data_IF_715578124101
#
_entry.id   IF_715578124101
#
_cell.length_a   1.000
_cell.length_b   1.000
_cell.length_c   1.000
_cell.angle_alpha   90.00
_cell.angle_beta   90.00
_cell.angle_gamma   90.00
#
_symmetry.space_group_name_H-M   'P 1'
#
loop_
_entity.id
_entity.type
_entity.pdbx_description
1 polymer ?
#
# COMPACT_ATOMS: atom_id res chain seq x y z
N UNK A 1 2.58 -26.68 -1.75
CA UNK A 1 1.41 -25.33 -1.30
C UNK A 1 2.29 -24.61 -1.51
N UNK A 2 2.89 -23.18 -2.17
CA UNK A 2 3.16 -22.24 -2.36
C UNK A 2 2.03 -21.17 -1.25
N UNK A 3 2.24 -20.65 -0.46
CA UNK A 3 1.40 -19.79 0.28
C UNK A 3 0.52 -18.63 -0.97
N UNK A 4 -0.08 -17.43 -0.35
CA UNK A 4 -0.62 -16.24 -1.63
C UNK A 4 0.95 -15.44 -2.01
N UNK A 5 1.19 -15.34 -3.32
CA UNK A 5 1.99 -14.47 -3.68
C UNK A 5 2.47 -13.15 -2.75
N UNK A 6 0.91 -12.51 -2.36
CA UNK A 6 1.46 -11.21 -1.42
C UNK A 6 1.22 -11.74 -0.06
N UNK A 7 1.96 -12.00 1.24
CA UNK A 7 1.98 -11.86 2.57
C UNK A 7 2.85 -10.45 3.03
N UNK A 8 2.10 -10.29 3.72
CA UNK A 8 2.08 -8.79 4.16
C UNK A 8 2.43 -9.22 6.09
N UNK A 9 3.42 -8.50 6.72
CA UNK A 9 3.45 -8.67 8.40
C UNK A 9 3.13 -7.01 8.64
N UNK A 10 3.25 -7.14 10.01
CA UNK A 10 2.69 -6.00 11.08
C UNK A 10 3.81 -5.05 10.34
N UNK A 11 5.38 -5.18 10.09
CA UNK A 11 6.29 -4.79 9.52
C UNK A 11 6.01 -4.17 8.08
N UNK A 12 5.19 -4.81 7.43
CA UNK A 12 4.80 -4.37 6.09
C UNK A 12 3.70 -2.89 6.13
N UNK A 13 3.31 -2.56 6.98
CA UNK A 13 1.94 -1.69 7.35
C UNK A 13 2.46 -0.60 7.49
N UNK A 14 2.02 0.28 6.52
CA UNK A 14 2.20 1.72 6.55
C UNK A 14 1.42 2.48 7.42
N UNK A 15 0.13 2.01 7.20
CA UNK A 15 -0.95 3.29 7.91
C UNK A 15 -2.06 2.66 7.66
N UNK A 16 -3.22 2.94 7.71
CA UNK A 16 -4.40 3.30 6.95
C UNK A 16 -5.50 4.07 6.71
N UNK A 17 -6.49 3.79 5.65
CA UNK A 17 -7.20 4.35 5.07
C UNK A 17 -7.84 5.52 5.45
N UNK A 18 -7.80 6.90 5.25
CA UNK A 18 -8.59 7.71 5.96
C UNK A 18 -9.51 8.52 5.04
N UNK A 19 -9.64 8.70 3.53
CA UNK A 19 -10.60 9.17 3.14
C UNK A 19 -10.56 8.57 1.52
N UNK A 20 -11.49 8.79 0.81
CA UNK A 20 -11.06 7.93 -0.87
C UNK A 20 -11.90 8.98 -1.30
N UNK A 21 -11.59 9.43 -2.45
CA UNK A 21 -12.05 9.51 -3.68
C UNK A 21 -12.20 8.96 -4.86
N UNK A 22 -12.63 9.11 -5.81
CA UNK A 22 -13.26 8.54 -7.30
C UNK A 22 -11.94 7.64 -7.53
N UNK A 23 -11.04 8.18 -7.30
CA UNK A 23 -9.62 7.33 -8.06
C UNK A 23 -8.23 7.49 -7.00
N UNK A 24 -8.03 8.17 -5.64
CA UNK A 24 -7.34 8.40 -4.80
C UNK A 24 -7.85 7.76 -3.56
N UNK A 25 -6.84 7.54 -2.75
CA UNK A 25 -7.03 7.19 -1.57
C UNK A 25 -6.28 7.74 -0.45
N UNK A 26 -5.99 8.58 0.37
CA UNK A 26 -5.89 9.51 1.40
C UNK A 26 -5.24 7.85 2.65
N UNK A 27 -4.11 8.17 3.05
CA UNK A 27 -3.54 7.21 3.89
C UNK A 27 -2.94 8.04 5.35
N UNK A 28 -3.50 7.98 6.48
CA UNK A 28 -2.68 8.21 7.75
C UNK A 28 -2.06 7.26 7.95
N UNK A 29 -0.72 7.71 8.20
CA UNK A 29 0.67 7.08 8.07
C UNK A 29 0.70 6.57 9.73
N UNK A 30 0.70 5.44 10.02
CA UNK A 30 0.68 4.97 11.46
C UNK A 30 2.72 4.45 11.75
N UNK A 31 3.01 4.69 10.55
CA UNK A 31 4.21 3.68 10.53
C UNK A 31 5.54 4.63 10.27
N UNK A 32 5.97 5.91 10.76
CA UNK A 32 6.82 6.70 9.89
C UNK A 32 7.94 6.85 9.69
N UNK A 33 8.31 5.53 10.88
CA UNK A 33 9.91 4.84 10.54
C UNK A 33 9.65 4.24 8.80
N UNK A 34 8.63 2.97 8.47
CA UNK A 34 8.14 3.12 7.41
C UNK A 34 8.48 4.21 6.48
N UNK A 35 7.60 5.11 6.50
CA UNK A 35 7.70 6.52 5.57
C UNK A 35 8.78 6.87 4.85
N UNK A 36 9.92 6.87 5.77
CA UNK A 36 11.23 7.35 5.44
C UNK A 36 11.74 6.69 3.94
N UNK A 37 11.33 5.31 3.68
CA UNK A 37 11.69 4.50 2.66
C UNK A 37 10.64 4.66 1.70
N UNK A 38 9.32 4.96 1.88
CA UNK A 38 8.14 5.15 0.95
C UNK A 38 8.78 6.38 -0.27
N UNK A 39 8.51 6.30 -1.43
CA UNK A 39 8.43 7.40 -2.42
C UNK A 39 7.69 7.37 -3.25
N UNK A 40 6.89 8.98 -4.08
CA UNK A 40 6.31 8.34 -5.47
C UNK A 40 7.13 7.06 -6.06
N UNK A 41 5.61 6.78 -7.12
CA UNK A 41 6.15 5.57 -7.44
C UNK A 41 5.88 4.45 -7.11
N UNK A 42 5.75 4.97 -5.80
CA UNK A 42 5.94 3.21 -4.49
C UNK A 42 4.58 1.93 -4.93
N UNK A 43 4.60 0.95 -5.05
CA UNK A 43 3.41 0.33 -4.50
C UNK A 43 2.79 -0.07 -3.44
N UNK A 44 1.73 0.41 -3.76
CA UNK A 44 1.06 -0.42 -2.24
C UNK A 44 -0.10 -1.32 -2.03
N UNK A 45 -0.60 -2.19 -1.12
CA UNK A 45 -1.36 -2.99 -1.16
C UNK A 45 -2.37 -2.46 -0.07
N UNK A 46 -3.77 -1.84 -0.40
CA UNK A 46 -4.68 -2.39 0.81
C UNK A 46 -6.40 -2.74 0.32
N UNK A 47 -6.25 -3.06 1.63
CA UNK A 47 -7.05 -4.56 2.34
C UNK A 47 -7.99 -4.43 1.49
N UNK A 48 -8.67 -4.95 0.74
CA UNK A 48 -9.93 -5.18 0.16
C UNK A 48 -11.11 -5.48 1.11
N UNK A 49 -12.25 -5.40 0.52
CA UNK A 49 -13.11 -5.89 1.40
C UNK A 49 -13.15 -7.27 2.56
N UNK A 50 -12.49 -8.15 1.35
CA UNK A 50 -11.92 -9.69 1.76
C UNK A 50 -10.51 -10.02 2.19
N UNK A 51 -10.77 -11.22 3.19
CA UNK A 51 -9.55 -11.35 3.61
C UNK A 51 -8.35 -11.87 1.97
N UNK A 52 -9.40 -12.24 1.44
CA UNK A 52 -8.97 -12.79 -0.03
C UNK A 52 -8.37 -11.84 -1.26
N UNK A 53 -8.53 -10.31 -0.91
CA UNK A 53 -8.66 -9.03 -1.83
C UNK A 53 -7.44 -8.00 -1.19
N UNK A 54 -7.00 -7.86 -1.89
CA UNK A 54 -5.99 -6.37 -2.47
C UNK A 54 -6.71 -5.56 -3.54
N UNK A 55 -6.90 -4.20 -2.97
CA UNK A 55 -6.47 -3.09 -4.00
C UNK A 55 -5.15 -2.40 -4.18
N UNK A 56 -4.45 -2.71 -5.39
CA UNK A 56 -3.11 -2.12 -5.83
C UNK A 56 -3.10 -0.44 -6.02
N UNK A 57 -2.27 -0.06 -5.52
CA UNK A 57 -1.81 1.48 -5.40
C UNK A 57 -0.84 2.15 -5.62
N UNK A 58 -0.43 2.92 -6.32
CA UNK A 58 0.44 3.81 -6.57
C UNK A 58 0.91 4.90 -5.86
N UNK A 59 1.43 5.26 -4.83
CA UNK A 59 1.87 6.48 -3.97
C UNK A 59 1.90 7.72 -5.38
N UNK A 60 1.66 8.82 -4.84
CA UNK A 60 1.54 9.65 -6.11
C UNK A 60 1.91 11.13 -4.93
N UNK A 61 1.78 11.03 -3.66
CA UNK A 61 2.19 11.79 -2.64
C UNK A 61 2.42 11.92 -1.34
N UNK A 62 3.06 12.26 -0.60
CA UNK A 62 3.32 12.03 0.89
C UNK A 62 3.87 13.45 1.56
N UNK A 63 3.31 13.50 2.01
CA UNK A 63 3.37 15.06 3.24
C UNK A 63 3.54 15.10 4.48
N UNK A 64 3.88 15.72 5.30
CA UNK A 64 4.04 15.72 6.82
C UNK A 64 3.63 17.00 6.97
N UNK A 65 2.51 17.16 8.06
CA UNK A 65 1.86 18.64 8.35
C UNK A 65 2.19 18.39 10.01
N UNK A 66 1.96 19.43 10.64
CA UNK A 66 1.94 19.74 11.64
C UNK A 66 0.54 19.81 12.72
N UNK A 67 0.00 18.82 13.38
CA UNK A 67 -1.16 19.14 14.01
C UNK A 67 -1.28 19.33 15.53
N UNK A 68 -2.57 20.31 15.44
CA UNK A 68 -2.55 20.89 17.11
C UNK A 68 -3.34 20.23 17.90
N UNK A 69 -2.94 19.83 18.51
CA UNK A 69 -3.88 18.98 19.28
C UNK A 69 -4.60 19.66 20.48
N UNK A 70 -5.86 19.46 20.80
CA UNK A 70 -6.66 20.02 22.02
C UNK A 70 -6.22 19.73 23.40
N UNK A 71 -6.01 20.27 24.12
CA UNK A 71 -5.63 19.98 25.12
C UNK A 71 -6.46 19.08 26.30
N UNK A 72 -6.18 18.22 27.18
CA UNK A 72 -6.82 17.67 28.14
C UNK A 72 -7.89 18.28 28.86
N UNK A 73 -9.17 17.78 28.95
CA UNK A 73 -10.29 19.19 29.51
C UNK A 73 -9.24 18.64 31.22
N UNK A 74 -8.69 17.21 31.56
CA UNK A 74 -8.72 17.41 32.85
C UNK A 74 -7.23 18.02 33.46
N UNK A 75 -6.68 19.02 32.57
CA UNK A 75 -5.05 19.32 32.47
C UNK A 75 -5.53 20.48 33.14
N UNK A 76 -5.36 20.75 34.41
CA UNK A 76 -5.38 22.23 35.10
C UNK A 76 -5.04 23.56 34.48
N UNK A 77 -5.44 24.88 34.70
CA UNK A 77 -5.29 25.81 34.38
C UNK A 77 -4.08 26.13 33.16
N UNK A 78 -3.41 25.56 32.60
CA UNK A 78 -1.93 26.07 31.73
C UNK A 78 -1.81 24.61 31.08
N UNK A 79 -3.52 24.61 30.25
CA UNK A 79 -2.93 23.29 29.10
C UNK A 79 -2.21 23.92 27.84
N UNK A 80 -1.15 23.86 27.47
CA UNK A 80 -0.14 24.30 26.46
C UNK A 80 -0.76 23.38 25.03
N UNK A 81 -1.09 24.04 24.11
CA UNK A 81 -1.26 23.58 22.62
C UNK A 81 -0.09 22.88 22.45
N UNK A 82 -0.04 21.37 22.14
CA UNK A 82 0.23 20.45 21.86
C UNK A 82 0.97 20.14 20.72
N UNK A 83 1.66 20.20 19.60
CA UNK A 83 1.85 19.94 18.30
C UNK A 83 2.44 18.94 17.96
N UNK A 84 1.66 17.90 17.17
CA UNK A 84 2.59 16.43 16.38
C UNK A 84 2.33 16.49 15.24
N UNK A 85 3.23 15.72 15.25
CA UNK A 85 3.86 15.63 13.33
C UNK A 85 2.77 15.06 13.18
N UNK A 86 2.17 15.03 11.73
CA UNK A 86 0.83 14.10 11.01
C UNK A 86 1.67 13.74 9.41
N UNK A 87 1.72 12.43 9.73
CA UNK A 87 1.80 11.88 8.31
C UNK A 87 0.86 11.48 7.82
N UNK A 88 1.11 12.11 6.35
CA UNK A 88 -0.07 11.72 5.09
C UNK A 88 0.18 11.04 3.93
N UNK A 89 0.10 10.07 3.53
CA UNK A 89 0.07 10.04 2.06
C UNK A 89 -1.15 9.68 1.42
N UNK A 90 -0.93 9.52 -0.06
CA UNK A 90 -1.80 9.65 -1.24
C UNK A 90 -1.27 8.41 -2.12
N UNK A 91 -2.53 7.98 -2.89
CA UNK A 91 -2.25 6.90 -3.87
C UNK A 91 -3.38 6.81 -4.55
N UNK A 92 -3.08 6.48 -6.05
CA UNK A 92 -4.07 6.17 -6.94
C UNK A 92 -4.13 4.63 -7.30
N UNK A 93 -5.73 3.94 -7.14
CA UNK A 93 -5.71 2.64 -7.39
C UNK A 93 -5.53 2.31 -8.59
N UNK A 94 -4.70 1.44 -9.06
CA UNK A 94 -4.06 0.34 -10.13
C UNK A 94 -5.33 -0.62 -10.46
N UNK A 95 -5.39 -1.43 -9.70
CA UNK A 95 -5.84 -2.42 -10.01
C UNK A 95 -6.33 -3.54 -8.51
N UNK A 96 -6.76 -4.71 -8.72
CA UNK A 96 -7.23 -5.98 -7.87
C UNK A 96 -6.34 -7.20 -7.88
N UNK A 97 -5.81 -7.23 -6.40
CA UNK A 97 -5.22 -8.41 -6.42
C UNK A 97 -5.82 -9.73 -5.82
N UNK A 98 -5.98 -10.68 -6.38
CA UNK A 98 -6.59 -11.74 -5.17
C UNK A 98 -6.04 -12.91 -5.27
N UNK A 99 -5.89 -12.89 -3.94
CA UNK A 99 -5.37 -14.59 -3.65
C UNK A 99 -5.78 -16.26 -3.97
N UNK A 100 -7.39 -15.68 -3.92
CA UNK A 100 -8.09 -16.59 -4.51
C UNK A 100 -9.00 -16.33 -5.60
N UNK A 101 -9.63 -16.76 -6.52
CA UNK A 101 -10.30 -16.21 -8.07
C UNK A 101 -10.99 -17.61 -8.82
N UNK A 102 -11.63 -18.40 -7.66
CA UNK A 102 -12.13 -19.12 -8.57
C UNK A 102 -11.33 -20.37 -8.19
N UNK A 103 -11.10 -20.98 -9.36
CA UNK A 103 -9.89 -22.28 -9.63
C UNK A 103 -8.88 -21.77 -9.81
N UNK A 104 -8.69 -20.26 -9.85
CA UNK A 104 -7.58 -19.42 -9.62
C UNK A 104 -6.56 -19.19 -9.19
N UNK A 105 -5.77 -19.05 -8.78
CA UNK A 105 -5.07 -17.87 -7.36
C UNK A 105 -3.86 -17.19 -8.28
N UNK A 106 -3.66 -16.31 -7.30
CA UNK A 106 -2.85 -14.86 -7.44
C UNK A 106 -3.10 -14.20 -8.88
N UNK A 107 -4.46 -13.87 -8.88
CA UNK A 107 -4.68 -12.99 -10.01
C UNK A 107 -4.70 -11.53 -9.90
N UNK A 108 -3.86 -10.72 -10.87
CA UNK A 108 -4.21 -9.42 -10.71
C UNK A 108 -5.08 -9.02 -11.94
N UNK A 109 -5.81 -7.71 -11.65
CA UNK A 109 -6.76 -7.40 -12.97
C UNK A 109 -6.73 -5.97 -12.64
N UNK A 110 -6.21 -5.66 -13.98
CA UNK A 110 -6.00 -4.07 -14.17
C UNK A 110 -7.55 -3.42 -14.31
N UNK A 111 -7.26 -2.34 -13.07
CA UNK A 111 -8.51 -1.19 -12.30
C UNK A 111 -9.53 -2.07 -11.30
N UNK A 112 -10.04 -0.81 -10.33
CA UNK A 112 -10.39 -1.48 -9.19
C UNK A 112 -11.50 -1.88 -8.96
N UNK A 113 -12.34 -3.41 -8.71
CA UNK A 113 -13.25 -3.69 -8.89
C UNK A 113 -14.22 -3.70 -7.24
N UNK A 114 -13.37 -3.10 -6.31
CA UNK A 114 -14.61 -2.42 -5.16
C UNK A 114 -13.70 -0.92 -5.08
N UNK A 115 -14.27 -0.17 -4.35
CA UNK A 115 -14.17 1.33 -3.71
C UNK A 115 -13.29 0.73 -2.74
N UNK A 116 -12.31 1.37 -2.67
CA UNK A 116 -10.99 1.07 -1.38
C UNK A 116 -12.50 1.90 -0.01
N UNK A 117 -12.05 1.46 1.66
CA UNK A 117 -12.85 1.18 2.62
C UNK A 117 -11.90 2.10 3.24
N UNK A 118 -12.84 3.12 3.83
CA UNK A 118 -11.99 3.75 4.90
C UNK A 118 -11.44 2.84 6.39
N UNK A 119 -10.73 2.85 6.85
CA UNK A 119 -10.29 2.22 7.87
C UNK A 119 -9.60 0.72 7.80
N UNK A 120 -9.36 0.82 6.40
CA UNK A 120 -8.28 -0.41 5.85
C UNK A 120 -6.99 -0.20 6.07
N UNK A 121 -6.46 -1.29 6.37
CA UNK A 121 -5.13 -1.74 6.50
C UNK A 121 -3.98 -1.09 5.19
N UNK A 122 -3.51 -0.46 4.76
CA UNK A 122 -2.35 -0.55 4.09
C UNK A 122 -0.70 -0.79 4.24
N UNK A 123 -0.46 -1.20 3.50
CA UNK A 123 0.55 -2.07 3.04
C UNK A 123 1.60 -1.56 2.15
N UNK A 124 2.88 -1.40 2.06
CA UNK A 124 4.45 -1.37 1.11
C UNK A 124 4.29 -2.59 0.70
N UNK A 125 4.43 -2.78 -0.77
CA UNK A 125 5.03 -4.03 -1.58
C UNK A 125 6.23 -3.73 -1.64
N UNK A 126 7.61 -3.96 -1.00
CA UNK A 126 8.68 -3.94 -1.09
C UNK A 126 9.44 -5.51 -1.17
N UNK A 127 10.60 -5.77 -1.38
CA UNK A 127 11.17 -6.46 -1.76
C UNK A 127 10.91 -8.14 -1.81
N UNK A 128 10.58 -8.90 -1.31
CA UNK A 128 10.13 -10.13 -1.52
C UNK A 128 8.69 -10.52 -2.21
N UNK A 129 7.51 -9.49 -2.10
CA UNK A 129 6.28 -9.16 -1.92
C UNK A 129 6.03 -8.26 -3.58
N UNK A 130 7.24 -7.34 -3.66
CA UNK A 130 7.30 -6.86 -4.86
C UNK A 130 7.29 -7.58 -6.50
N UNK A 131 9.12 -8.42 -5.68
CA UNK A 131 9.07 -10.14 -6.72
C UNK A 131 7.98 -10.67 -7.07
N UNK A 132 7.52 -11.25 -6.26
CA UNK A 132 6.41 -11.91 -6.45
C UNK A 132 4.83 -11.67 -7.49
N UNK A 133 4.92 -9.86 -7.02
CA UNK A 133 4.15 -9.60 -7.62
C UNK A 133 4.18 -8.87 -8.88
N UNK A 134 5.46 -8.72 -9.26
CA UNK A 134 5.41 -8.43 -11.00
C UNK A 134 6.14 -9.72 -11.43
N UNK A 135 6.14 -11.53 -10.85
CA UNK A 135 5.95 -12.44 -11.30
C UNK A 135 4.36 -12.42 -11.78
N UNK A 136 3.59 -12.29 -11.03
CA UNK A 136 1.91 -12.37 -11.34
C UNK A 136 2.04 -11.86 -12.45
N UNK A 137 2.11 -10.42 -12.84
CA UNK A 137 2.44 -8.73 -13.94
C UNK A 137 2.84 -10.04 -15.22
N UNK A 138 4.29 -10.64 -15.39
CA UNK A 138 4.97 -11.05 -16.29
C UNK A 138 4.10 -12.40 -16.73
N UNK A 139 3.37 -13.28 -15.77
CA UNK A 139 2.57 -14.41 -15.78
C UNK A 139 2.10 -15.02 -17.30
N UNK A 140 1.50 -13.76 -17.57
CA UNK A 140 0.40 -13.88 -18.77
C UNK A 140 1.28 -13.61 -19.98
N UNK A 141 2.38 -13.20 -19.91
CA UNK A 141 3.24 -12.80 -21.21
C UNK A 141 4.09 -13.95 -21.64
N UNK A 142 4.24 -14.31 -22.90
CA UNK A 142 5.00 -15.08 -23.55
C UNK A 142 6.75 -14.33 -23.15
N UNK A 143 7.98 -14.94 -23.59
CA UNK A 143 9.13 -14.51 -22.79
C UNK A 143 9.58 -13.50 -23.69
N UNK A 144 9.30 -13.65 -25.05
CA UNK A 144 8.88 -12.55 -26.24
C UNK A 144 8.80 -11.23 -25.71
N UNK A 145 7.23 -11.15 -25.36
CA UNK A 145 6.13 -10.18 -24.59
C UNK A 145 6.70 -9.10 -23.75
N UNK A 146 7.81 -10.07 -22.71
CA UNK A 146 8.08 -9.17 -21.46
C UNK A 146 9.42 -8.43 -21.61
N UNK A 147 9.10 -7.28 -21.22
CA UNK A 147 10.54 -6.45 -20.76
C UNK A 147 11.57 -7.16 -20.30
N UNK A 148 12.66 -7.26 -21.22
CA UNK A 148 13.98 -7.45 -20.49
C UNK A 148 14.64 -6.17 -20.50
N UNK A 149 14.76 -6.02 -19.22
CA UNK A 149 15.61 -4.61 -18.42
C UNK A 149 17.23 -5.10 -18.65
N UNK A 150 17.61 -5.99 -18.52
CA UNK A 150 18.89 -6.20 -18.94
C UNK A 150 19.68 -7.26 -17.87
N UNK A 151 20.60 -8.30 -17.84
CA UNK A 151 21.17 -9.25 -17.05
C UNK A 151 22.04 -8.86 -16.42
N UNK A 152 22.12 -8.80 -14.82
CA UNK A 152 23.32 -8.45 -13.89
C UNK A 152 24.62 -9.28 -14.55
N UNK A 153 25.53 -8.54 -14.57
CA UNK A 153 26.93 -9.20 -14.96
C UNK A 153 27.41 -10.04 -13.41
N UNK A 154 27.12 -9.97 -12.72
CA UNK A 154 27.14 -10.56 -11.44
C UNK A 154 26.90 -12.43 -11.55
N UNK A 155 26.02 -12.59 -12.36
CA UNK A 155 24.85 -14.11 -12.53
C UNK A 155 25.33 -14.78 -13.89
N UNK A 156 26.38 -14.14 -14.46
CA UNK A 156 27.78 -14.90 -15.35
C UNK A 156 28.65 -16.06 -14.24
#
# INVERSE_FOLDING_TARGET
MTGPALAFTDNDQIGRVAGVDTSRVAIDVTNSEMLTRVGIGQLIAIKGTTQAEFLIGMTDRVTRSLREELPDPDGGDFAALTVSPADHMQAFVIGTYRTVDGDKTDTFKRGADSFPQIDRDCFVIEGSNLQRFMGILGAGFSDDERLKLGTFVADR
#
